data_IF_554384588587
#
_entry.id   IF_554384588587
#
_cell.length_a   1.000
_cell.length_b   1.000
_cell.length_c   1.000
_cell.angle_alpha   90.00
_cell.angle_beta   90.00
_cell.angle_gamma   90.00
#
_symmetry.space_group_name_H-M   'P 1'
#
loop_
_entity.id
_entity.type
_entity.pdbx_description
1 polymer ?
#
# COMPACT_ATOMS: atom_id res chain seq x y z
N UNK A 1 24.21 -30.67 12.23
CA UNK A 1 24.07 -29.49 12.81
C UNK A 1 22.91 -29.05 12.88
N UNK A 2 21.98 -28.70 13.52
CA UNK A 2 20.66 -27.98 13.46
C UNK A 2 20.73 -26.34 13.47
N UNK A 3 20.30 -25.84 12.28
CA UNK A 3 20.49 -24.30 12.34
C UNK A 3 18.55 -24.06 12.70
N UNK A 4 18.32 -23.69 13.86
CA UNK A 4 17.00 -22.90 14.01
C UNK A 4 16.46 -22.13 13.49
N UNK A 5 15.39 -22.25 12.85
CA UNK A 5 14.26 -21.50 11.96
C UNK A 5 13.68 -21.11 12.96
N UNK A 6 14.10 -19.79 14.03
CA UNK A 6 13.09 -19.18 14.87
C UNK A 6 13.25 -17.54 14.17
N UNK A 7 12.84 -17.00 13.08
CA UNK A 7 11.78 -15.61 12.81
C UNK A 7 10.98 -15.78 11.73
N UNK A 8 9.69 -16.10 12.34
CA UNK A 8 8.70 -15.64 12.21
C UNK A 8 8.16 -14.46 12.42
N UNK A 9 9.24 -13.46 11.56
CA UNK A 9 8.84 -12.13 11.40
C UNK A 9 7.49 -11.93 10.56
N UNK A 10 6.66 -11.13 11.49
CA UNK A 10 5.48 -10.58 10.95
C UNK A 10 5.75 -9.88 9.52
N UNK A 11 5.15 -10.36 8.68
CA UNK A 11 5.37 -10.25 7.04
C UNK A 11 4.71 -8.62 7.17
N UNK A 12 6.04 -7.47 7.21
CA UNK A 12 5.80 -6.19 6.96
C UNK A 12 5.46 -5.87 5.84
N UNK A 13 3.84 -5.15 5.32
CA UNK A 13 3.78 -4.87 4.06
C UNK A 13 5.27 -3.39 3.98
N UNK A 14 5.46 -3.63 2.74
CA UNK A 14 6.86 -2.73 1.73
C UNK A 14 6.17 -2.12 0.76
N UNK A 15 5.84 -0.58 1.08
CA UNK A 15 5.30 0.47 0.31
C UNK A 15 6.74 1.38 -0.94
N UNK A 16 6.32 1.30 -1.74
CA UNK A 16 7.35 2.56 -2.71
C UNK A 16 6.44 3.80 -2.81
N UNK A 17 7.14 4.90 -2.22
CA UNK A 17 6.28 6.11 -2.37
C UNK A 17 7.50 6.77 -3.38
N UNK A 18 6.62 7.20 -4.83
CA UNK A 18 7.36 7.71 -5.67
C UNK A 18 7.05 9.44 -5.36
N UNK A 19 7.54 10.16 -5.08
CA UNK A 19 6.90 11.71 -4.99
C UNK A 19 8.34 12.45 -5.41
N UNK A 20 8.17 13.41 -5.91
CA UNK A 20 9.03 14.23 -5.97
C UNK A 20 8.65 15.71 -5.11
N UNK A 21 7.96 15.87 -4.93
CA UNK A 21 7.65 16.75 -3.60
C UNK A 21 7.82 16.82 -2.05
N UNK A 22 8.85 17.40 -1.98
CA UNK A 22 9.41 17.20 -0.30
C UNK A 22 8.50 17.41 0.19
N UNK A 23 7.37 18.16 0.57
CA UNK A 23 6.48 18.44 1.39
C UNK A 23 5.44 17.68 1.87
N UNK A 24 5.47 16.80 0.96
CA UNK A 24 4.11 15.67 0.24
C UNK A 24 4.75 14.27 0.37
N UNK A 25 5.87 14.21 -0.18
CA UNK A 25 6.26 13.12 0.26
C UNK A 25 6.76 12.95 1.77
N UNK A 26 6.95 14.02 2.84
CA UNK A 26 7.41 13.61 3.90
C UNK A 26 6.04 13.37 4.71
N UNK A 27 5.19 14.38 4.52
CA UNK A 27 3.77 14.10 4.97
C UNK A 27 2.92 12.61 4.95
N UNK A 28 3.18 12.14 3.27
CA UNK A 28 2.68 10.99 3.09
C UNK A 28 3.78 9.50 4.12
N UNK A 29 4.58 9.66 4.16
CA UNK A 29 6.22 8.97 4.62
C UNK A 29 5.46 8.97 5.91
N UNK A 30 5.48 9.71 6.57
CA UNK A 30 5.39 10.09 8.26
C UNK A 30 4.07 9.37 8.72
N UNK A 31 3.09 9.41 7.91
CA UNK A 31 1.69 8.94 7.92
C UNK A 31 1.42 7.00 7.61
N UNK A 32 2.23 6.92 6.71
CA UNK A 32 2.23 5.36 6.35
C UNK A 32 3.31 4.68 6.77
N UNK A 33 4.59 5.15 7.80
CA UNK A 33 5.10 4.91 8.70
C UNK A 33 4.32 4.31 10.52
N UNK A 34 3.32 5.88 10.16
CA UNK A 34 2.62 5.89 12.05
C UNK A 34 1.49 4.57 11.66
N UNK A 35 1.67 3.91 10.61
CA UNK A 35 0.22 2.79 10.01
C UNK A 35 1.32 1.52 10.04
N UNK A 36 2.18 2.06 10.46
CA UNK A 36 3.21 0.35 10.47
C UNK A 36 3.64 -0.12 9.07
N UNK A 37 3.61 0.49 8.00
CA UNK A 37 3.93 0.42 6.25
C UNK A 37 5.47 0.07 7.03
N UNK A 38 6.66 -0.32 6.10
CA UNK A 38 7.96 -0.25 5.88
C UNK A 38 7.48 0.22 4.75
N UNK A 39 8.22 1.47 4.38
CA UNK A 39 8.22 3.04 3.03
C UNK A 39 9.62 3.13 2.85
N UNK A 40 9.61 2.91 1.69
CA UNK A 40 11.01 3.13 0.93
C UNK A 40 10.57 4.58 0.33
N UNK A 41 11.43 5.67 0.10
CA UNK A 41 10.48 7.13 -1.01
C UNK A 41 11.99 7.33 -1.39
N UNK A 42 11.10 7.44 -2.97
CA UNK A 42 12.18 8.15 -4.02
C UNK A 42 11.47 9.45 -5.22
N UNK A 43 12.38 9.99 -5.53
CA UNK A 43 11.95 11.34 -5.89
C UNK A 43 12.22 11.41 -6.91
N UNK A 44 12.28 10.34 -8.08
CA UNK A 44 12.97 10.29 -9.15
C UNK A 44 12.90 9.08 -10.02
N UNK A 45 11.82 9.44 -11.37
CA UNK A 45 11.33 8.22 -12.08
C UNK A 45 12.37 7.02 -12.42
N UNK A 46 12.94 7.39 -12.60
CA UNK A 46 14.53 6.68 -13.12
C UNK A 46 14.92 5.78 -11.85
N UNK A 47 15.47 6.45 -10.80
CA UNK A 47 15.41 5.86 -9.33
C UNK A 47 14.31 4.72 -9.15
N UNK A 48 13.37 5.12 -9.40
CA UNK A 48 11.87 4.60 -8.97
C UNK A 48 11.96 3.02 -10.23
N UNK A 49 12.28 3.28 -11.40
CA UNK A 49 12.79 2.28 -12.24
C UNK A 49 13.50 1.27 -11.82
N UNK A 50 14.26 1.82 -11.48
CA UNK A 50 15.61 0.83 -10.87
C UNK A 50 15.79 0.29 -9.78
N UNK A 51 15.05 0.69 -8.47
CA UNK A 51 14.36 0.57 -7.44
C UNK A 51 13.43 -1.01 -7.51
N UNK A 52 12.25 -0.75 -8.49
CA UNK A 52 11.54 -1.47 -8.86
C UNK A 52 12.04 -2.52 -9.64
N UNK A 53 12.81 -2.57 -10.26
CA UNK A 53 13.98 -4.02 -10.69
C UNK A 53 14.61 -4.84 -9.37
N UNK A 54 15.14 -4.11 -8.92
CA UNK A 54 15.72 -4.93 -7.53
C UNK A 54 14.89 -5.49 -6.49
N UNK A 55 13.58 -4.58 -6.18
CA UNK A 55 13.53 -4.56 -4.73
C UNK A 55 11.83 -5.35 -5.40
N UNK A 56 10.87 -5.75 -3.92
CA UNK A 56 10.06 -6.09 -4.23
C UNK A 56 9.25 -5.33 -3.16
N UNK A 57 8.03 -5.02 -3.90
CA UNK A 57 6.74 -4.05 -2.74
C UNK A 57 5.54 -4.59 -3.01
N UNK A 58 4.59 -4.63 -1.97
CA UNK A 58 3.22 -5.11 -1.65
C UNK A 58 2.41 -3.60 -2.63
N UNK A 59 2.98 -2.57 -2.86
CA UNK A 59 2.16 -1.45 -3.36
C UNK A 59 3.25 -0.14 -3.65
N UNK A 60 2.62 0.23 -4.58
CA UNK A 60 3.73 1.60 -5.56
C UNK A 60 2.56 2.60 -5.16
N UNK A 61 2.92 3.60 -4.62
CA UNK A 61 2.36 5.15 -4.60
C UNK A 61 2.87 5.89 -5.62
N UNK A 62 2.54 6.16 -6.93
CA UNK A 62 3.26 7.05 -8.05
C UNK A 62 2.73 8.39 -8.44
N UNK A 63 3.74 8.92 -8.28
CA UNK A 63 2.97 10.46 -8.71
C UNK A 63 3.27 10.22 -10.17
N UNK A 64 2.50 11.16 -11.32
CA UNK A 64 2.97 11.18 -12.46
C UNK A 64 3.79 12.21 -12.91
N UNK A 65 4.07 13.34 -12.46
CA UNK A 65 4.15 14.65 -12.58
C UNK A 65 6.06 14.16 -11.96
N UNK A 66 6.77 13.38 -11.93
CA UNK A 66 8.11 12.76 -11.94
C UNK A 66 9.22 13.94 -12.54
N UNK A 67 10.37 13.57 -12.31
CA UNK A 67 11.57 14.01 -13.22
C UNK A 67 12.08 13.05 -13.86
N UNK A 68 12.56 13.20 -15.01
CA UNK A 68 13.40 12.28 -16.05
C UNK A 68 12.62 11.48 -16.67
N UNK A 69 12.14 10.58 -15.78
CA UNK A 69 11.10 9.41 -16.40
C UNK A 69 9.59 9.56 -15.64
N UNK A 70 8.30 10.02 -16.68
CA UNK A 70 7.03 10.62 -16.37
C UNK A 70 6.45 8.85 -15.46
N UNK A 71 5.17 9.14 -15.07
CA UNK A 71 5.05 8.08 -13.92
C UNK A 71 3.91 7.25 -14.82
N UNK A 72 3.73 7.92 -16.05
CA UNK A 72 2.57 7.19 -16.98
C UNK A 72 3.70 5.83 -17.44
N UNK A 73 4.92 6.16 -17.65
CA UNK A 73 6.31 5.67 -18.63
C UNK A 73 6.80 4.27 -17.77
N UNK A 74 6.55 5.25 -16.33
CA UNK A 74 6.97 4.40 -15.29
C UNK A 74 6.20 3.12 -15.57
N UNK A 75 5.28 3.18 -15.03
CA UNK A 75 3.73 2.14 -14.85
C UNK A 75 3.67 1.28 -15.95
N UNK A 76 3.87 1.99 -17.64
CA UNK A 76 4.09 1.12 -18.43
C UNK A 76 5.22 0.06 -18.42
N UNK A 77 6.21 0.58 -18.44
CA UNK A 77 7.64 -0.49 -17.67
C UNK A 77 7.55 -1.04 -17.27
N UNK A 78 6.95 -0.97 -15.75
CA UNK A 78 6.67 -2.41 -15.42
C UNK A 78 5.65 -3.33 -15.23
N UNK A 79 5.02 -2.74 -16.24
CA UNK A 79 3.54 -3.81 -16.83
C UNK A 79 4.29 -4.91 -17.99
N UNK A 80 5.53 -4.41 -18.97
CA UNK A 80 5.77 -4.74 -19.66
C UNK A 80 6.71 -5.99 -18.86
N UNK A 81 7.21 -5.67 -17.94
CA UNK A 81 7.75 -6.76 -17.27
C UNK A 81 7.49 -7.72 -16.44
N UNK A 82 5.79 -7.79 -16.47
CA UNK A 82 4.72 -8.63 -16.06
C UNK A 82 4.65 -8.26 -14.84
N UNK A 83 5.67 -7.33 -13.88
CA UNK A 83 5.05 -6.76 -12.90
C UNK A 83 3.81 -6.49 -12.21
N UNK A 84 3.14 -7.46 -11.31
CA UNK A 84 1.65 -7.32 -11.02
C UNK A 84 1.36 -6.49 -9.71
N UNK A 85 2.73 -5.67 -9.21
CA UNK A 85 2.58 -5.03 -8.01
C UNK A 85 1.47 -4.16 -7.95
N UNK A 86 0.29 -3.82 -7.17
CA UNK A 86 -0.35 -2.63 -7.45
C UNK A 86 0.21 -1.86 -7.15
N UNK A 87 -0.68 -0.75 -8.39
CA UNK A 87 -0.18 0.72 -8.78
C UNK A 87 -1.19 1.44 -8.00
N UNK A 88 -0.96 2.28 -7.23
CA UNK A 88 -1.83 3.69 -6.69
C UNK A 88 -1.28 5.35 -7.03
N UNK A 89 -2.09 5.87 -8.31
CA UNK A 89 -1.73 6.72 -8.90
C UNK A 89 -2.11 7.88 -7.78
N UNK A 90 -1.12 8.95 -7.25
CA UNK A 90 -1.52 9.97 -6.30
C UNK A 90 -1.10 11.03 -7.26
N UNK A 91 -1.75 11.77 -8.09
CA UNK A 91 -1.39 12.85 -8.59
C UNK A 91 -2.11 14.45 -8.71
N UNK A 92 -1.25 15.41 -8.90
CA UNK A 92 -2.24 17.05 -9.16
C UNK A 92 -3.30 16.98 -10.29
N UNK A 93 -2.62 15.91 -11.79
CA UNK A 93 -3.32 15.83 -12.92
C UNK A 93 -4.35 15.28 -12.75
N UNK A 94 -5.74 15.87 -13.26
CA UNK A 94 -6.88 16.25 -13.02
C UNK A 94 -7.66 15.73 -14.49
N UNK A 95 -6.87 15.58 -15.76
CA UNK A 95 -7.86 15.37 -17.20
C UNK A 95 -8.35 13.83 -17.05
N UNK A 96 -9.95 14.60 -17.27
CA UNK A 96 -9.83 12.87 -17.73
C UNK A 96 -9.12 12.04 -18.63
N UNK A 97 -8.43 12.57 -19.45
CA UNK A 97 -8.04 11.52 -20.60
C UNK A 97 -6.93 10.96 -19.74
N UNK A 98 -6.02 11.67 -18.90
CA UNK A 98 -4.95 11.47 -18.41
C UNK A 98 -5.05 10.08 -17.19
N UNK A 99 -6.41 9.88 -16.52
CA UNK A 99 -6.82 9.16 -15.53
C UNK A 99 -7.03 7.82 -16.65
N UNK A 100 -7.74 8.29 -17.54
CA UNK A 100 -8.48 6.94 -18.26
C UNK A 100 -6.76 6.52 -19.00
N UNK A 101 -5.91 6.96 -19.24
CA UNK A 101 -4.94 7.02 -19.69
C UNK A 101 -3.63 5.93 -18.51
N UNK A 102 -3.53 6.27 -17.41
CA UNK A 102 -3.29 5.80 -16.05
C UNK A 102 -3.78 4.17 -16.24
N UNK A 103 -5.23 4.21 -15.94
CA UNK A 103 -6.29 2.76 -15.68
C UNK A 103 -6.06 2.19 -16.64
N UNK A 104 -5.77 2.60 -18.03
CA UNK A 104 -5.74 1.70 -19.48
C UNK A 104 -4.71 1.14 -19.24
N UNK A 105 -3.41 1.87 -18.69
CA UNK A 105 -2.11 0.81 -18.94
C UNK A 105 -1.82 0.31 -18.01
N UNK A 106 -2.37 0.12 -16.59
CA UNK A 106 -2.65 -0.57 -15.73
C UNK A 106 -2.65 -0.54 -14.34
N UNK A 107 -2.84 0.78 -13.53
CA UNK A 107 -3.17 1.24 -12.59
C UNK A 107 -3.91 0.35 -12.15
N UNK A 108 -4.29 0.39 -10.49
CA UNK A 108 -5.17 -0.13 -10.07
C UNK A 108 -6.18 0.73 -9.58
N UNK A 109 -6.20 1.72 -9.19
CA UNK A 109 -6.46 2.93 -8.84
C UNK A 109 -5.93 4.57 -8.85
N UNK A 110 -6.60 5.39 -8.25
CA UNK A 110 -6.32 6.65 -8.73
C UNK A 110 -7.18 7.72 -7.64
N UNK A 111 -5.98 8.44 -7.60
CA UNK A 111 -6.32 9.34 -6.39
C UNK A 111 -5.92 10.93 -7.06
N UNK A 112 -6.58 11.95 -7.23
CA UNK A 112 -6.61 13.58 -7.24
C UNK A 112 -5.67 13.97 -6.08
N UNK A 113 -4.81 14.72 -5.73
CA UNK A 113 -4.26 15.80 -4.97
C UNK A 113 -5.19 17.49 -5.53
N UNK A 114 -5.46 17.81 -3.99
CA UNK A 114 -5.46 17.78 -2.88
C UNK A 114 -6.66 16.45 -2.10
N UNK A 115 -6.35 15.71 -1.42
CA UNK A 115 -6.69 14.45 -1.01
C UNK A 115 -6.85 14.34 0.62
N UNK A 116 -7.47 13.80 1.16
CA UNK A 116 -7.48 13.06 2.37
C UNK A 116 -6.78 11.99 3.33
N UNK A 117 -6.05 12.37 3.45
CA UNK A 117 -4.63 11.07 4.32
C UNK A 117 -5.65 9.99 4.64
N UNK A 118 -6.80 10.14 5.52
CA UNK A 118 -7.49 8.69 5.46
C UNK A 118 -8.62 7.94 4.47
N UNK A 119 -8.74 9.06 3.39
CA UNK A 119 -8.97 8.33 2.07
C UNK A 119 -8.28 7.31 1.48
N UNK A 120 -6.70 8.05 1.65
CA UNK A 120 -5.50 7.82 0.65
C UNK A 120 -4.96 6.60 1.29
N UNK A 121 -5.22 6.34 2.93
CA UNK A 121 -5.12 5.18 3.45
C UNK A 121 -6.02 3.96 3.46
N UNK A 122 -7.31 4.21 3.42
CA UNK A 122 -8.02 3.36 3.46
C UNK A 122 -8.16 2.97 1.67
N UNK A 123 -7.94 3.45 0.61
CA UNK A 123 -7.47 2.75 -0.96
C UNK A 123 -6.11 1.43 -0.81
N UNK A 124 -4.88 2.06 -0.30
CA UNK A 124 -3.84 1.08 0.77
C UNK A 124 -4.18 -0.06 0.57
N UNK A 125 -4.88 0.48 1.65
CA UNK A 125 -5.81 -1.27 2.45
C UNK A 125 -6.55 -2.08 1.56
N UNK A 126 -7.32 -1.32 0.59
CA UNK A 126 -8.22 -2.00 -0.70
C UNK A 126 -7.34 -2.82 -1.32
N UNK A 127 -6.27 -1.74 -1.53
CA UNK A 127 -5.48 -2.61 -2.91
C UNK A 127 -4.82 -3.85 -2.54
N UNK A 128 -3.93 -3.43 -0.94
CA UNK A 128 -3.52 -4.64 -0.68
C UNK A 128 -4.04 -6.08 -0.23
N UNK A 129 -5.09 -5.68 0.20
CA UNK A 129 -6.25 -6.72 0.86
C UNK A 129 -6.61 -7.55 -0.68
N UNK A 130 -6.95 -7.25 -1.85
CA UNK A 130 -6.98 -7.71 -3.24
C UNK A 130 -6.16 -8.14 -3.43
N UNK A 131 -4.33 -7.99 -3.34
CA UNK A 131 -3.24 -8.45 -4.13
C UNK A 131 -3.25 -9.36 -3.43
N UNK A 132 -3.56 -9.45 -2.02
CA UNK A 132 -2.80 -10.51 -1.40
C UNK A 132 -4.20 -12.04 -1.39
N UNK A 133 -4.81 -11.88 -1.80
CA UNK A 133 -6.34 -13.12 -1.26
C UNK A 133 -6.79 -12.84 -0.59
N UNK A 134 -8.27 -13.04 0.00
CA UNK A 134 -8.69 -12.77 1.31
C UNK A 134 -8.53 -13.96 2.08
N UNK A 135 -7.59 -14.47 1.62
CA UNK A 135 -7.96 -16.38 2.49
C UNK A 135 -6.54 -16.24 3.53
N UNK A 136 -5.24 -15.60 3.30
CA UNK A 136 -4.43 -15.79 4.66
C UNK A 136 -3.81 -15.65 5.53
N UNK A 137 -4.53 -13.88 5.69
CA UNK A 137 -4.22 -13.24 6.97
C UNK A 137 -4.95 -12.99 7.61
N UNK A 138 -6.13 -13.24 7.31
CA UNK A 138 -7.62 -12.89 8.51
C UNK A 138 -7.24 -13.92 9.96
N UNK A 139 -7.24 -13.59 11.32
CA UNK A 139 -7.25 -14.23 11.97
C UNK A 139 -8.74 -13.98 12.65
N UNK A 140 -9.13 -15.37 13.38
CA UNK A 140 -10.76 -14.86 13.98
C UNK A 140 -10.07 -15.46 15.19
N UNK A 141 -10.31 -14.21 16.26
CA UNK A 141 -10.06 -14.28 17.69
C UNK A 141 -11.16 -14.06 18.61
N UNK A 142 -11.43 -14.71 19.10
CA UNK A 142 -12.81 -14.17 19.88
C UNK A 142 -14.06 -13.93 19.85
N UNK A 143 -14.64 -13.84 18.46
CA UNK A 143 -15.95 -13.17 17.95
C UNK A 143 -15.07 -11.79 16.73
N UNK A 144 -13.60 -11.85 16.63
CA UNK A 144 -13.09 -10.71 16.41
C UNK A 144 -11.79 -11.19 15.13
N UNK A 145 -12.48 -10.41 13.94
CA UNK A 145 -11.84 -10.96 12.77
C UNK A 145 -10.87 -9.49 12.66
N UNK A 146 -9.57 -10.29 12.74
CA UNK A 146 -8.63 -9.64 12.68
C UNK A 146 -7.44 -9.39 11.22
N UNK A 147 -7.17 -8.04 10.09
CA UNK A 147 -6.00 -8.30 9.24
C UNK A 147 -4.67 -7.94 9.84
N UNK A 148 -4.16 -8.58 10.22
CA UNK A 148 -2.44 -7.43 10.55
C UNK A 148 -1.67 -6.91 9.81
N UNK A 149 -2.27 -7.24 8.55
CA UNK A 149 -1.33 -6.62 7.38
C UNK A 149 -2.01 -5.71 7.19
N UNK A 150 -3.87 -5.09 7.25
CA UNK A 150 -4.42 -4.16 6.63
C UNK A 150 -4.54 -3.19 7.92
N UNK A 151 -4.28 -3.51 9.26
CA UNK A 151 -4.57 -3.36 10.31
C UNK A 151 -6.12 -3.10 10.97
N UNK A 152 -6.78 -3.60 10.05
CA UNK A 152 -8.36 -3.49 10.28
C UNK A 152 -8.86 -4.88 11.11
N UNK A 153 -9.71 -4.59 12.11
CA UNK A 153 -10.55 -4.99 12.83
C UNK A 153 -12.30 -5.15 12.90
N UNK A 154 -12.53 -5.72 13.07
CA UNK A 154 -14.30 -6.31 12.95
C UNK A 154 -14.64 -7.38 13.83
N UNK A 155 -15.15 -6.74 14.52
CA UNK A 155 -16.65 -7.53 15.45
C UNK A 155 -17.76 -8.81 15.09
N UNK A 156 -17.35 -9.69 15.34
CA UNK A 156 -18.47 -10.93 14.26
C UNK A 156 -19.74 -10.56 15.28
N UNK A 157 -20.87 -10.58 14.80
CA UNK A 157 -22.14 -10.23 15.39
C UNK A 157 -22.51 -11.59 15.01
N UNK A 158 -23.85 -12.88 15.74
CA UNK A 158 -23.49 -14.12 15.58
C UNK A 158 -24.58 -14.07 14.47
N UNK A 159 -25.49 -12.96 13.34
CA UNK A 159 -26.01 -12.79 12.39
C UNK A 159 -25.06 -12.97 11.56
N UNK A 160 -23.85 -13.23 11.27
CA UNK A 160 -23.35 -12.69 10.35
C UNK A 160 -22.74 -10.81 9.64
N UNK A 161 -22.98 -10.34 10.61
CA UNK A 161 -22.70 -8.87 10.60
C UNK A 161 -21.22 -8.15 10.83
N UNK A 162 -20.67 -7.39 10.20
CA UNK A 162 -18.91 -7.05 10.46
C UNK A 162 -19.24 -5.42 11.06
N UNK A 163 -18.95 -5.29 12.26
CA UNK A 163 -19.04 -3.67 12.73
C UNK A 163 -17.23 -3.71 13.02
N UNK A 164 -16.81 -2.40 12.13
CA UNK A 164 -15.35 -1.98 12.00
C UNK A 164 -14.72 -1.42 13.72
N UNK A 165 -13.54 -2.16 14.24
CA UNK A 165 -13.48 -1.73 15.42
C UNK A 165 -12.11 -0.97 15.18
N UNK A 166 -12.39 0.45 15.82
CA UNK A 166 -11.23 1.07 15.68
C UNK A 166 -9.90 0.81 17.15
N UNK A 167 -8.60 0.17 16.69
CA UNK A 167 -7.33 -0.12 17.24
C UNK A 167 -6.49 0.35 17.21
N UNK A 168 -6.37 0.75 18.74
CA UNK A 168 -4.65 1.91 18.66
C UNK A 168 -3.60 1.35 18.84
N UNK A 169 -2.75 1.73 18.21
CA UNK A 169 -1.35 1.33 17.67
C UNK A 169 -1.37 0.10 19.61
N UNK A 170 -1.26 0.46 20.64
CA UNK A 170 -1.18 -0.37 21.66
C UNK A 170 -2.13 -1.92 21.87
N UNK A 171 -2.98 -1.56 21.10
CA UNK A 171 -4.14 -2.46 21.01
C UNK A 171 -3.89 -3.29 20.31
N UNK A 172 -3.71 -3.06 19.21
CA UNK A 172 -2.80 -4.08 18.04
C UNK A 172 -1.37 -4.47 18.47
N UNK A 173 -0.47 -4.22 19.11
CA UNK A 173 0.56 -4.79 19.83
C UNK A 173 0.36 -5.49 20.61
N UNK A 174 -0.55 -5.82 21.31
CA UNK A 174 -0.89 -6.85 22.14
C UNK A 174 -1.62 -7.62 21.42
N UNK A 175 -2.50 -7.74 20.26
CA UNK A 175 -2.94 -8.88 19.68
C UNK A 175 -2.30 -9.63 19.14
N UNK A 176 -1.26 -9.10 18.50
CA UNK A 176 -0.25 -9.39 17.74
C UNK A 176 0.84 -10.60 18.94
N UNK A 177 0.80 -10.30 19.69
CA UNK A 177 1.42 -11.25 20.70
C UNK A 177 0.66 -12.44 20.88
N UNK A 178 -0.86 -12.59 20.88
CA UNK A 178 -1.84 -13.20 21.10
C UNK A 178 -2.10 -14.80 19.88
#
# INVERSE_FOLDING_TARGET
QCRTKLQEGVDTVRLLLVEDDTMIGETVLDVLRAEHFAVDWVRDGEIADTTLQTESYDLVLLDLGLPRVDGIELLRRLRARRDATPVLIVTARDAVEERIAGLNTGADDYVLKPYDLDELLARIRALIRRSQGQADSVREIHGLRLNPITHEAFRLAPEGQETAVPLSAREWAVLEVL
#
